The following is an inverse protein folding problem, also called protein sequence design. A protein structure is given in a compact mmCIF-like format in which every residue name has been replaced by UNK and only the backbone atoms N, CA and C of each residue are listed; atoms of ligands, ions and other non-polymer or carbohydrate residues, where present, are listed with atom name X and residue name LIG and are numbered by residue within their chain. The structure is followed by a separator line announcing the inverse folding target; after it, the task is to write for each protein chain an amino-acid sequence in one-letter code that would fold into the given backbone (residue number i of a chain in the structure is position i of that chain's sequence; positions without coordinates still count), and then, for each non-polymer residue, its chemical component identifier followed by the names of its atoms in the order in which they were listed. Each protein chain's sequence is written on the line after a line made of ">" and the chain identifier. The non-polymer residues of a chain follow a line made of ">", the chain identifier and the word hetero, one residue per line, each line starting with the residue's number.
data_IF_502504684975
#
_entry.id   IF_502504684975
#
_cell.length_a   1.000
_cell.length_b   1.000
_cell.length_c   1.000
_cell.angle_alpha   90.00
_cell.angle_beta   90.00
_cell.angle_gamma   90.00
#
_symmetry.space_group_name_H-M   'P 1'
#
loop_
_entity.id
_entity.type
_entity.pdbx_description
1 polymer ?
#
# COMPACT_ATOMS: atom_id res chain seq x y z
N UNK A 1 29.54 -33.26 43.93
CA UNK A 1 29.49 -32.05 42.48
C UNK A 1 29.05 -33.02 41.11
N UNK A 2 28.44 -33.91 41.09
CA UNK A 2 27.61 -34.41 40.01
C UNK A 2 26.17 -33.94 40.20
N UNK A 3 25.72 -34.33 40.95
CA UNK A 3 24.42 -34.50 41.31
C UNK A 3 23.84 -33.22 41.74
N UNK A 4 24.47 -32.13 42.09
CA UNK A 4 23.78 -31.23 42.36
C UNK A 4 23.59 -29.75 41.27
N UNK A 5 24.26 -30.46 40.33
CA UNK A 5 24.60 -29.25 39.04
C UNK A 5 23.29 -29.09 38.08
N UNK A 6 22.14 -30.20 38.50
CA UNK A 6 21.31 -30.25 37.44
C UNK A 6 19.92 -29.71 38.34
N UNK A 7 20.12 -29.38 39.36
CA UNK A 7 18.80 -28.29 39.77
C UNK A 7 18.82 -27.42 40.08
N UNK A 8 19.49 -26.72 39.58
CA UNK A 8 20.15 -25.02 39.15
C UNK A 8 19.68 -24.65 38.07
N UNK A 9 19.02 -25.47 36.82
CA UNK A 9 19.05 -25.00 35.17
C UNK A 9 17.53 -24.77 35.59
N UNK A 10 16.77 -25.25 36.31
CA UNK A 10 15.48 -25.22 36.20
C UNK A 10 15.03 -23.51 36.84
N UNK A 11 16.17 -22.32 37.66
CA UNK A 11 15.50 -21.60 37.40
C UNK A 11 15.67 -19.86 36.90
N UNK A 12 16.38 -20.43 35.44
CA UNK A 12 16.61 -19.62 34.60
C UNK A 12 15.94 -19.37 33.49
N UNK A 13 14.74 -19.57 33.44
CA UNK A 13 13.99 -19.77 31.97
C UNK A 13 12.78 -18.51 32.12
N UNK A 14 12.41 -18.28 32.68
CA UNK A 14 11.37 -17.03 33.40
C UNK A 14 11.49 -15.64 32.70
N UNK A 15 12.77 -15.70 31.68
CA UNK A 15 12.91 -14.05 31.72
C UNK A 15 12.46 -14.38 30.11
N UNK A 16 11.10 -14.15 29.58
CA UNK A 16 10.84 -14.03 28.31
C UNK A 16 9.10 -13.06 28.27
N UNK A 17 9.47 -12.19 29.44
CA UNK A 17 8.12 -11.26 29.49
C UNK A 17 7.59 -10.39 28.14
N UNK A 18 7.61 -10.67 27.17
CA UNK A 18 7.32 -9.88 25.78
C UNK A 18 7.38 -8.50 25.91
N UNK A 19 8.23 -7.35 25.72
CA UNK A 19 8.52 -6.46 25.27
C UNK A 19 8.08 -6.34 23.99
N UNK A 20 7.04 -6.24 23.43
CA UNK A 20 6.27 -5.60 22.12
C UNK A 20 6.75 -4.33 22.35
N UNK A 21 7.83 -3.87 21.53
CA UNK A 21 8.37 -2.47 21.31
C UNK A 21 7.63 -2.45 20.09
N UNK A 22 5.96 -2.20 20.17
CA UNK A 22 5.19 -1.04 18.89
C UNK A 22 6.30 -0.26 18.01
N UNK A 23 6.73 -0.75 17.44
CA UNK A 23 7.53 0.15 16.29
C UNK A 23 6.54 0.97 16.06
N UNK A 24 6.58 2.70 16.65
CA UNK A 24 5.96 3.75 16.31
C UNK A 24 6.21 4.09 14.97
N UNK A 25 5.15 2.91 13.93
CA UNK A 25 5.07 3.38 12.94
C UNK A 25 4.44 5.10 12.72
N UNK A 26 5.81 5.61 12.56
CA UNK A 26 6.01 7.06 12.01
C UNK A 26 4.64 7.47 11.18
N UNK A 27 3.89 7.44 11.49
CA UNK A 27 2.75 8.17 10.37
C UNK A 27 3.47 9.54 10.02
N UNK A 28 3.66 9.36 8.85
CA UNK A 28 4.37 10.15 8.35
C UNK A 28 3.33 11.03 7.46
N UNK A 29 2.86 12.28 8.20
CA UNK A 29 2.39 13.50 7.68
C UNK A 29 2.62 13.68 5.97
N UNK A 30 1.70 13.06 5.11
CA UNK A 30 2.38 13.40 3.73
C UNK A 30 2.02 15.02 3.69
N UNK A 31 3.46 15.43 3.75
CA UNK A 31 3.44 16.62 3.42
C UNK A 31 2.89 17.04 1.83
N UNK A 32 1.78 17.88 1.68
CA UNK A 32 0.89 18.49 0.56
C UNK A 32 1.24 18.99 -0.61
N UNK A 33 2.92 19.12 -0.61
CA UNK A 33 4.27 19.22 -1.17
C UNK A 33 5.07 18.42 -2.41
N UNK A 34 4.63 17.12 -2.15
CA UNK A 34 5.49 16.13 -2.76
C UNK A 34 4.32 15.57 -4.29
N UNK A 35 5.10 15.42 -4.79
CA UNK A 35 4.23 14.66 -6.21
C UNK A 35 3.63 13.52 -6.20
N UNK A 36 2.72 13.04 -6.09
CA UNK A 36 1.63 12.20 -6.63
C UNK A 36 2.10 11.06 -7.06
N UNK A 37 2.90 9.80 -6.47
CA UNK A 37 3.70 8.83 -7.37
C UNK A 37 2.94 7.95 -7.56
N UNK A 38 2.50 7.66 -9.01
CA UNK A 38 1.92 6.38 -9.95
C UNK A 38 1.43 4.97 -9.04
N UNK A 39 2.69 4.59 -9.51
CA UNK A 39 3.18 3.12 -8.58
C UNK A 39 2.57 3.05 -7.06
N UNK A 40 3.27 3.99 -6.48
CA UNK A 40 3.22 3.63 -5.13
C UNK A 40 1.53 4.48 -4.01
N UNK A 41 1.30 5.27 -4.93
CA UNK A 41 -0.47 5.73 -4.22
C UNK A 41 -1.88 5.68 -5.77
N UNK A 42 -1.86 5.87 -6.89
CA UNK A 42 -2.40 5.62 -7.94
C UNK A 42 -2.91 4.37 -8.45
N UNK A 43 -1.73 3.26 -8.36
CA UNK A 43 -1.98 1.84 -9.11
C UNK A 43 -2.58 1.01 -7.95
N UNK A 44 -2.08 0.83 -6.84
CA UNK A 44 -2.80 0.40 -5.70
C UNK A 44 -4.57 0.67 -5.57
N UNK A 45 -4.87 1.79 -5.94
CA UNK A 45 -6.37 1.93 -5.98
C UNK A 45 -6.77 1.54 -7.25
N UNK A 46 -6.20 1.10 -8.39
CA UNK A 46 -6.76 1.13 -9.67
C UNK A 46 -6.61 -0.36 -9.71
N UNK A 47 -5.66 -1.31 -9.25
CA UNK A 47 -5.65 -2.85 -8.92
C UNK A 47 -6.55 -3.51 -7.34
N UNK A 48 -7.59 -2.16 -6.75
CA UNK A 48 -8.32 -2.99 -5.72
C UNK A 48 -9.54 -3.15 -6.94
N UNK A 49 -9.54 -2.18 -7.11
CA UNK A 49 -11.41 -2.31 -8.22
C UNK A 49 -11.15 -2.63 -9.83
N UNK A 50 -9.77 -2.62 -10.27
CA UNK A 50 -9.98 -3.20 -12.04
C UNK A 50 -9.12 -4.02 -12.44
N UNK A 51 -8.21 -5.02 -11.10
CA UNK A 51 -7.44 -5.54 -11.78
C UNK A 51 -7.94 -6.48 -12.44
N UNK A 52 -9.26 -7.31 -12.70
CA UNK A 52 -9.54 -8.49 -13.27
C UNK A 52 -9.78 -8.70 -14.33
N UNK A 53 -9.73 -7.33 -15.03
CA UNK A 53 -10.45 -6.77 -16.68
C UNK A 53 -9.13 -6.22 -17.11
N UNK A 54 -8.40 -5.13 -16.43
CA UNK A 54 -7.90 -3.67 -17.03
C UNK A 54 -6.13 -3.91 -16.58
N UNK A 55 -5.80 -5.28 -16.14
CA UNK A 55 -4.36 -5.19 -15.58
C UNK A 55 -3.98 -6.82 -16.04
N UNK A 56 -2.75 -6.65 -16.56
CA UNK A 56 -2.39 -8.06 -17.09
C UNK A 56 -2.48 -9.17 -16.57
N UNK A 57 -3.52 -10.12 -17.85
CA UNK A 57 -4.24 -11.42 -18.43
C UNK A 57 -5.68 -10.86 -18.14
N UNK A 58 -5.92 -10.01 -17.94
CA UNK A 58 -7.27 -9.30 -17.58
C UNK A 58 -8.08 -9.02 -19.50
N UNK A 59 -9.40 -9.57 -19.29
CA UNK A 59 -10.08 -9.44 -20.70
C UNK A 59 -9.26 -8.28 -21.76
N UNK A 60 -9.62 -7.85 -20.99
CA UNK A 60 -9.51 -5.56 -21.69
C UNK A 60 -8.31 -4.81 -21.83
N UNK A 61 -7.18 -6.06 -21.20
CA UNK A 61 -6.01 -5.26 -20.84
C UNK A 61 -5.31 -4.52 -22.08
N UNK A 62 -5.18 -5.15 -23.36
CA UNK A 62 -4.67 -4.69 -24.55
C UNK A 62 -5.07 -3.46 -25.32
N UNK A 63 -6.75 -3.13 -24.68
CA UNK A 63 -7.40 -1.63 -25.38
C UNK A 63 -7.33 -0.71 -24.09
N UNK A 64 -7.47 -1.17 -22.99
CA UNK A 64 -7.38 -0.23 -21.51
C UNK A 64 -6.64 -0.75 -20.59
N UNK A 65 -5.21 -0.13 -20.45
CA UNK A 65 -4.05 -1.00 -19.62
C UNK A 65 -4.26 0.02 -18.45
N UNK A 66 -5.24 -0.30 -17.35
CA UNK A 66 -4.66 0.76 -15.86
C UNK A 66 -3.47 0.46 -15.10
N UNK A 67 -2.84 -0.14 -15.33
CA UNK A 67 -1.46 0.00 -14.75
C UNK A 67 -0.72 1.00 -15.38
N UNK A 68 -0.92 1.58 -16.06
CA UNK A 68 -0.13 2.31 -17.53
C UNK A 68 -0.55 3.93 -16.66
N UNK A 69 0.01 4.68 -16.55
CA UNK A 69 0.10 6.15 -16.32
C UNK A 69 -0.89 6.72 -17.46
N UNK A 70 -0.29 6.76 -18.52
CA UNK A 70 -0.96 7.20 -19.78
C UNK A 70 -2.08 7.42 -19.77
N UNK A 71 -2.99 6.12 -19.83
CA UNK A 71 -4.07 5.22 -20.00
C UNK A 71 -4.95 5.86 -18.84
N UNK A 72 -4.37 6.70 -17.91
CA UNK A 72 -5.12 7.15 -16.31
C UNK A 72 -5.17 9.06 -16.79
N UNK A 73 -4.09 9.15 -17.28
CA UNK A 73 -3.90 10.34 -18.04
C UNK A 73 -5.29 10.64 -18.66
N UNK A 74 -5.15 9.97 -20.21
CA UNK A 74 -5.90 9.57 -20.80
C UNK A 74 -7.19 10.02 -20.78
N UNK A 75 -7.86 9.18 -19.99
CA UNK A 75 -9.31 8.88 -19.37
C UNK A 75 -9.92 9.88 -18.32
N UNK A 76 -8.77 10.22 -17.74
CA UNK A 76 -8.76 11.45 -16.66
C UNK A 76 -10.06 11.45 -15.45
N UNK A 77 -11.30 12.16 -15.83
CA UNK A 77 -11.85 11.88 -14.52
C UNK A 77 -13.55 10.89 -14.71
N UNK A 78 -13.09 10.41 -15.98
CA UNK A 78 -13.94 9.44 -16.43
C UNK A 78 -14.11 8.00 -15.34
N UNK A 79 -13.15 8.04 -14.99
CA UNK A 79 -12.69 6.83 -13.60
C UNK A 79 -13.76 7.20 -12.34
N UNK A 80 -13.56 8.23 -12.42
CA UNK A 80 -14.78 8.70 -11.01
C UNK A 80 -16.47 8.60 -11.38
N UNK A 81 -16.93 7.93 -12.22
CA UNK A 81 -17.95 6.89 -12.44
C UNK A 81 -17.88 5.52 -11.95
N UNK A 82 -16.68 5.10 -11.23
CA UNK A 82 -16.41 4.08 -10.63
C UNK A 82 -15.59 4.16 -9.44
N UNK A 83 -14.97 5.32 -9.34
CA UNK A 83 -14.27 5.55 -7.84
C UNK A 83 -14.90 5.91 -7.31
N UNK A 84 -15.39 5.96 -6.23
CA UNK A 84 -16.59 6.67 -5.59
C UNK A 84 -15.91 7.49 -4.11
N UNK A 85 -14.81 7.09 -3.08
CA UNK A 85 -14.02 7.09 -2.25
C UNK A 85 -13.49 8.55 -2.42
N UNK A 86 -13.84 9.67 -1.70
CA UNK A 86 -13.07 11.10 -1.57
C UNK A 86 -11.89 10.79 -1.72
N UNK A 87 -10.89 10.08 -1.07
CA UNK A 87 -9.69 9.68 -0.81
C UNK A 87 -9.04 9.94 -1.82
N UNK A 88 -8.76 8.50 -2.66
CA UNK A 88 -9.45 7.82 -4.07
C UNK A 88 -9.03 9.10 -4.79
N UNK A 89 -10.46 9.80 -4.80
CA UNK A 89 -10.74 10.88 -5.92
C UNK A 89 -9.48 11.90 -5.54
N UNK A 90 -9.20 12.45 -5.11
CA UNK A 90 -8.32 13.25 -4.30
C UNK A 90 -6.59 12.74 -4.90
N UNK A 91 -6.29 11.97 -4.72
CA UNK A 91 -4.82 11.45 -4.98
C UNK A 91 -4.64 10.91 -6.64
N UNK A 92 -6.07 10.56 -7.30
CA UNK A 92 -6.24 10.37 -8.61
C UNK A 92 -6.18 12.28 -9.10
N UNK A 93 -7.11 12.89 -8.86
CA UNK A 93 -6.95 14.35 -9.23
C UNK A 93 -5.68 15.14 -8.78
N UNK A 94 -5.26 14.82 -7.80
CA UNK A 94 -3.81 15.64 -7.72
C UNK A 94 -2.84 14.92 -8.53
N UNK A 95 -2.76 13.45 -9.06
CA UNK A 95 -1.71 12.87 -10.23
C UNK A 95 -2.46 13.29 -11.56
N UNK A 96 -3.46 13.58 -11.99
CA UNK A 96 -3.53 14.10 -13.05
C UNK A 96 -3.38 15.73 -13.17
N UNK A 97 -3.58 16.27 -12.45
CA UNK A 97 -2.99 17.76 -12.45
C UNK A 97 -1.75 18.03 -12.58
N UNK A 98 -0.51 16.91 -12.29
CA UNK A 98 0.95 16.57 -12.00
C UNK A 98 1.16 16.53 -13.66
N UNK A 99 0.72 16.55 -15.03
CA UNK A 99 0.99 16.11 -15.77
C UNK A 99 -0.02 16.78 -17.04
N UNK A 100 -0.66 18.17 -16.77
CA UNK A 100 -1.44 18.85 -17.63
C UNK A 100 -0.08 19.80 -18.14
#
# INVERSE_FOLDING_TARGET
>A
MRVLVLLVVTALSLLQAGGSAMKTSAFVSFEKNQPVDFERQVKPILQSKCMPCHFSGGKVYERLPFDKPETIRKLGTKLFTRIKDENDRRLITEFLEQGK
#
